data_IF_782863884625
#
_entry.id   IF_782863884625
#
_cell.length_a   1.000
_cell.length_b   1.000
_cell.length_c   1.000
_cell.angle_alpha   90.00
_cell.angle_beta   90.00
_cell.angle_gamma   90.00
#
_symmetry.space_group_name_H-M   'P 1'
#
loop_
_entity.id
_entity.type
_entity.pdbx_description
1 polymer ?
#
# COMPACT_ATOMS: atom_id res chain seq x y z
N UNK A 1 13.74 -2.82 35.08
CA UNK A 1 14.28 -2.39 33.51
C UNK A 1 13.74 -3.18 32.99
N UNK A 2 12.30 -3.19 32.54
CA UNK A 2 12.11 -3.88 31.48
C UNK A 2 12.25 -3.07 30.18
N UNK A 3 12.20 -2.35 29.12
CA UNK A 3 12.05 -1.63 28.04
C UNK A 3 11.22 -2.73 26.96
N UNK A 4 9.77 -2.89 27.28
CA UNK A 4 9.13 -3.34 26.04
C UNK A 4 9.30 -2.06 24.72
N UNK A 5 10.08 -2.78 23.65
CA UNK A 5 9.79 -1.83 22.44
C UNK A 5 8.83 -2.29 22.00
N UNK A 6 7.43 -1.68 21.81
CA UNK A 6 6.13 -2.17 21.00
C UNK A 6 6.46 -1.44 19.69
N UNK A 7 7.73 -1.79 18.79
CA UNK A 7 7.18 -2.09 17.37
C UNK A 7 5.89 -2.10 16.93
N UNK A 8 4.95 -1.47 17.39
CA UNK A 8 3.78 -1.71 17.16
C UNK A 8 3.85 -1.42 15.46
N UNK A 9 2.78 -2.43 14.72
CA UNK A 9 3.32 -2.27 12.57
C UNK A 9 2.19 -1.32 12.47
N UNK A 10 2.77 -0.03 12.17
CA UNK A 10 2.61 0.98 11.53
C UNK A 10 3.12 1.49 10.17
N UNK A 11 3.61 0.54 9.98
CA UNK A 11 4.31 0.89 8.58
C UNK A 11 3.47 0.30 7.89
N UNK A 12 2.35 -0.90 7.83
CA UNK A 12 1.33 -1.27 6.99
C UNK A 12 0.52 -0.21 6.96
N UNK A 13 -0.22 0.14 7.70
CA UNK A 13 -1.20 1.21 7.87
C UNK A 13 -0.90 2.53 6.82
N UNK A 14 0.40 3.04 6.24
CA UNK A 14 0.67 3.89 5.32
C UNK A 14 0.76 3.12 3.79
N UNK A 15 1.22 2.07 3.80
CA UNK A 15 1.32 1.35 2.71
C UNK A 15 0.52 0.85 2.00
N UNK A 16 -1.15 1.36 2.69
CA UNK A 16 -2.48 0.80 2.27
C UNK A 16 -3.00 2.60 1.95
N UNK A 17 -2.78 3.36 2.34
CA UNK A 17 -3.22 4.52 1.98
C UNK A 17 -4.09 5.20 2.84
N UNK A 18 -4.32 4.40 4.36
CA UNK A 18 -5.10 5.23 5.33
C UNK A 18 -4.27 6.18 6.15
N UNK A 19 -4.54 7.37 6.30
CA UNK A 19 -4.33 8.32 6.76
C UNK A 19 -4.05 8.15 8.76
N UNK A 20 -3.28 6.87 9.02
CA UNK A 20 -2.98 6.94 10.43
C UNK A 20 -1.79 7.49 10.27
N UNK A 21 -1.81 8.86 10.88
CA UNK A 21 -0.84 9.06 12.42
C UNK A 21 -1.32 7.90 13.21
N UNK A 22 -0.51 7.58 14.15
CA UNK A 22 -1.16 6.86 15.16
C UNK A 22 -2.00 6.90 16.30
N UNK A 23 -3.05 7.64 15.98
CA UNK A 23 -4.30 7.74 16.09
C UNK A 23 -5.25 6.37 15.29
N UNK A 24 -5.06 5.71 16.16
CA UNK A 24 -5.65 4.13 16.48
C UNK A 24 -7.14 4.80 16.44
N UNK A 25 -8.05 4.27 15.74
CA UNK A 25 -9.39 4.21 15.71
C UNK A 25 -9.82 4.27 17.07
N UNK A 26 -9.01 3.95 18.12
CA UNK A 26 -9.39 3.84 19.93
C UNK A 26 -9.22 5.75 20.28
N UNK A 27 -8.57 6.31 19.55
CA UNK A 27 -8.11 7.25 19.92
C UNK A 27 -8.97 8.42 19.55
N UNK A 28 -9.77 8.40 18.18
CA UNK A 28 -10.55 9.10 17.75
C UNK A 28 -12.26 9.04 18.47
N UNK A 29 -11.95 7.12 18.51
CA UNK A 29 -13.36 7.21 19.42
C UNK A 29 -13.65 7.14 20.78
N UNK A 30 -13.45 8.59 21.44
CA UNK A 30 -13.74 9.13 22.51
C UNK A 30 -13.64 8.79 24.03
N UNK A 31 -12.73 7.54 23.56
CA UNK A 31 -12.29 7.59 25.49
C UNK A 31 -11.26 8.41 25.29
N UNK A 32 -11.84 9.77 26.52
CA UNK A 32 -11.01 10.62 27.76
C UNK A 32 -9.69 9.82 28.24
N UNK A 33 -9.75 8.83 28.83
CA UNK A 33 -9.12 8.32 29.39
C UNK A 33 -7.62 7.43 28.84
N UNK A 34 -8.11 7.14 27.56
CA UNK A 34 -7.39 6.47 26.76
C UNK A 34 -6.27 7.63 26.44
N UNK A 35 -6.80 9.04 25.63
CA UNK A 35 -5.79 9.95 25.93
C UNK A 35 -5.32 10.17 26.68
N UNK A 36 -5.34 10.75 27.61
CA UNK A 36 -4.25 10.63 29.14
C UNK A 36 -3.52 9.50 29.75
N UNK A 37 -3.84 8.39 29.02
CA UNK A 37 -2.87 7.09 29.03
C UNK A 37 -2.24 7.22 28.59
N UNK A 38 -1.93 7.43 26.73
CA UNK A 38 -1.67 7.30 25.79
C UNK A 38 -0.47 8.54 26.02
N UNK A 39 -0.71 9.96 26.53
CA UNK A 39 0.14 11.13 26.31
C UNK A 39 0.87 10.85 27.71
N UNK A 40 0.72 10.35 28.66
CA UNK A 40 1.61 10.13 30.05
C UNK A 40 2.52 9.00 29.25
N UNK A 41 2.81 8.25 28.16
CA UNK A 41 3.40 6.97 27.95
C UNK A 41 4.27 7.34 26.86
N UNK A 42 3.96 8.65 26.32
CA UNK A 42 4.32 8.74 24.87
C UNK A 42 4.99 10.49 24.67
N UNK A 43 6.10 10.92 25.22
CA UNK A 43 6.62 12.09 25.31
C UNK A 43 7.62 11.81 23.63
N UNK A 44 6.81 12.46 22.88
CA UNK A 44 7.36 12.24 21.71
C UNK A 44 7.37 11.03 21.04
N UNK A 45 6.92 11.14 20.00
CA UNK A 45 6.32 9.98 19.19
C UNK A 45 7.03 9.84 17.40
N UNK A 46 8.34 9.46 16.52
CA UNK A 46 8.34 9.77 15.72
C UNK A 46 8.31 8.41 14.67
N UNK A 47 7.78 8.88 13.44
CA UNK A 47 7.11 8.12 12.37
C UNK A 47 7.87 8.42 11.30
N UNK A 48 9.34 7.99 11.17
CA UNK A 48 9.67 8.17 9.53
C UNK A 48 8.99 7.06 8.47
N UNK A 49 8.89 8.49 7.39
CA UNK A 49 7.72 8.05 6.09
C UNK A 49 8.32 8.71 5.10
N UNK A 50 7.70 8.45 3.97
CA UNK A 50 8.05 8.73 2.60
C UNK A 50 7.48 10.65 2.12
N UNK A 51 7.55 11.03 1.16
CA UNK A 51 7.20 12.73 1.21
C UNK A 51 5.99 12.62 0.12
N UNK A 52 5.28 11.53 -0.42
CA UNK A 52 4.22 11.12 -0.83
C UNK A 52 3.28 10.66 0.54
N UNK A 53 3.15 10.43 1.76
CA UNK A 53 3.02 10.18 2.72
C UNK A 53 2.76 11.36 3.06
N UNK A 54 3.55 12.41 3.30
CA UNK A 54 3.78 13.48 4.02
C UNK A 54 2.62 14.59 2.92
N UNK A 55 2.80 14.37 1.78
CA UNK A 55 2.07 15.09 1.12
C UNK A 55 0.39 14.98 1.11
N UNK A 56 0.07 13.76 0.93
CA UNK A 56 -0.97 12.69 1.22
C UNK A 56 -1.51 13.59 2.70
N UNK A 57 -0.93 13.20 3.52
CA UNK A 57 -1.64 14.11 5.12
C UNK A 57 -2.03 15.64 4.70
N UNK A 58 -0.78 16.35 4.12
CA UNK A 58 -1.43 17.80 4.13
C UNK A 58 -2.15 17.94 3.05
N UNK A 59 -2.52 17.17 2.67
CA UNK A 59 -3.77 17.30 1.42
C UNK A 59 -5.13 16.78 2.21
N UNK A 60 -4.64 15.48 2.79
CA UNK A 60 -6.03 15.16 3.40
C UNK A 60 -6.71 16.66 4.51
N UNK A 61 -5.33 16.96 5.25
CA UNK A 61 -6.01 18.21 6.30
C UNK A 61 -6.18 19.96 5.90
N UNK A 62 -6.05 19.42 4.07
CA UNK A 62 -6.25 20.64 3.52
C UNK A 62 -5.40 22.01 3.91
N UNK A 63 -4.03 21.86 4.28
CA UNK A 63 -2.85 22.40 4.74
C UNK A 63 -1.57 22.40 3.34
N UNK A 64 -1.79 21.39 2.52
CA UNK A 64 -0.59 21.02 1.72
C UNK A 64 -0.53 22.96 0.64
N UNK A 65 1.01 22.76 0.69
CA UNK A 65 1.40 23.91 0.37
C UNK A 65 1.60 24.20 -1.36
N UNK A 66 1.59 23.16 -1.82
CA UNK A 66 1.50 22.23 -3.59
C UNK A 66 2.78 22.01 -4.13
N UNK A 67 3.60 22.60 -2.81
CA UNK A 67 5.01 21.98 -3.07
C UNK A 67 5.67 21.00 -2.45
N UNK A 68 6.23 20.00 -3.12
CA UNK A 68 7.16 18.42 -2.94
C UNK A 68 8.04 18.63 -1.53
N UNK A 69 7.70 18.30 -0.54
CA UNK A 69 8.62 18.22 0.44
C UNK A 69 9.72 17.68 0.31
N UNK A 70 11.02 18.99 0.84
CA UNK A 70 12.37 18.53 0.73
C UNK A 70 12.54 17.67 1.62
N UNK A 71 14.04 16.94 1.42
CA UNK A 71 14.38 16.17 2.32
C UNK A 71 14.52 16.18 3.84
N UNK A 72 14.01 15.24 4.62
CA UNK A 72 13.97 15.45 6.31
C UNK A 72 12.82 16.41 6.18
N UNK A 73 11.83 16.64 5.78
CA UNK A 73 10.61 17.68 5.77
C UNK A 73 9.90 16.73 7.67
N UNK A 74 9.23 17.25 8.10
CA UNK A 74 8.96 17.08 8.97
C UNK A 74 7.47 17.59 9.22
N UNK A 75 6.26 16.65 9.29
CA UNK A 75 4.99 17.55 9.88
C UNK A 75 4.69 17.27 11.29
N UNK A 76 4.38 18.24 12.58
CA UNK A 76 4.32 17.65 14.11
C UNK A 76 2.82 17.98 14.44
N UNK A 77 2.16 17.13 14.77
CA UNK A 77 1.33 17.20 16.49
C UNK A 77 2.21 17.91 17.57
N UNK A 78 1.29 18.57 18.03
CA UNK A 78 1.76 19.18 19.27
C UNK A 78 0.38 19.06 20.13
N UNK A 79 -0.21 18.78 21.50
CA UNK A 79 -1.29 18.59 21.93
C UNK A 79 -0.74 19.30 23.52
N UNK A 80 -1.35 20.54 24.22
CA UNK A 80 -1.56 20.91 24.74
C UNK A 80 -2.74 20.72 25.60
N UNK A 81 -2.13 20.54 27.26
CA UNK A 81 -3.33 20.58 27.94
C UNK A 81 -3.41 22.10 28.96
N UNK A 82 -4.88 22.13 28.94
CA UNK A 82 -5.23 23.83 29.33
C UNK A 82 -5.41 23.86 30.31
N UNK A 83 -5.15 25.20 31.41
CA UNK A 83 -5.70 24.88 32.94
C UNK A 83 -6.84 24.98 33.21
N UNK A 84 -7.79 24.93 32.46
CA UNK A 84 -9.40 24.22 32.38
C UNK A 84 -9.25 22.81 32.55
N UNK A 85 -8.33 22.23 32.04
CA UNK A 85 -8.61 20.55 31.52
C UNK A 85 -8.71 19.90 30.21
N UNK A 86 -9.13 21.51 29.41
CA UNK A 86 -9.07 21.09 27.89
C UNK A 86 -8.07 20.87 27.08
N UNK A 87 -8.14 20.78 26.05
CA UNK A 87 -6.57 19.92 25.37
C UNK A 87 -6.69 20.41 24.00
N UNK A 88 -5.66 21.52 23.24
CA UNK A 88 -5.71 22.56 21.78
C UNK A 88 -4.63 21.32 21.31
N UNK A 89 -4.56 21.42 19.95
CA UNK A 89 -4.03 21.00 19.35
C UNK A 89 -2.85 21.98 18.05
N UNK A 90 -1.58 21.86 17.88
CA UNK A 90 -1.15 22.66 16.93
C UNK A 90 -0.28 21.83 16.26
N UNK A 91 -0.49 22.30 15.02
CA UNK A 91 0.42 21.45 13.55
C UNK A 91 0.92 22.45 13.46
N UNK A 92 2.50 22.00 13.25
CA UNK A 92 4.42 22.89 12.24
C UNK A 92 4.24 21.42 11.10
N UNK A 93 4.72 22.80 10.41
CA UNK A 93 5.62 21.98 9.48
C UNK A 93 7.36 22.51 9.12
N UNK A 94 8.10 21.59 8.97
CA UNK A 94 9.49 22.07 8.95
C UNK A 94 10.00 21.66 7.87
N UNK A 95 10.53 22.59 6.69
CA UNK A 95 10.87 21.81 5.23
C UNK A 95 12.13 22.67 5.14
N UNK A 96 12.66 23.47 6.22
CA UNK A 96 14.22 23.96 5.96
C UNK A 96 14.94 23.75 7.39
N UNK A 97 15.72 23.82 7.43
CA UNK A 97 17.05 23.53 8.00
C UNK A 97 17.37 24.83 9.35
N UNK A 98 16.96 26.13 8.43
CA UNK A 98 18.10 27.16 8.70
C UNK A 98 16.29 28.18 9.22
N UNK A 99 15.67 27.49 8.99
CA UNK A 99 14.36 28.20 9.79
C UNK A 99 13.69 27.59 10.82
N UNK A 100 12.61 28.09 11.51
CA UNK A 100 11.95 27.37 12.64
C UNK A 100 11.01 26.70 11.68
N UNK A 101 9.77 25.88 12.29
CA UNK A 101 8.57 25.38 11.56
C UNK A 101 8.20 26.41 11.42
N UNK A 102 6.84 26.06 10.60
CA UNK A 102 5.71 27.18 10.54
C UNK A 102 4.70 26.68 10.89
N UNK A 103 4.08 27.09 11.13
CA UNK A 103 2.49 27.20 12.11
C UNK A 103 1.56 26.34 11.07
N UNK A 104 0.77 25.34 10.66
CA UNK A 104 -0.20 25.07 9.98
C UNK A 104 -1.69 25.40 10.82
N UNK A 105 -2.36 25.56 10.30
CA UNK A 105 -3.65 25.95 10.82
C UNK A 105 -4.70 25.38 9.69
N UNK A 106 -5.89 24.52 10.61
CA UNK A 106 -6.47 23.19 9.49
C UNK A 106 -7.92 24.71 9.22
N UNK A 107 -8.41 24.56 8.28
CA UNK A 107 -9.96 25.83 8.08
C UNK A 107 -10.62 25.58 8.77
N UNK A 108 -11.26 26.23 9.42
CA UNK A 108 -12.41 26.12 10.19
C UNK A 108 -11.62 25.83 11.78
N UNK A 109 -10.06 26.32 11.99
CA UNK A 109 -9.78 26.55 13.09
C UNK A 109 -8.89 27.54 13.50
N UNK A 110 -8.95 27.86 14.82
CA UNK A 110 -7.71 28.49 15.37
C UNK A 110 -5.98 27.86 15.26
N UNK A 111 -5.08 28.89 15.68
CA UNK A 111 -3.68 28.89 15.91
C UNK A 111 -3.39 27.16 16.61
N UNK A 112 -4.37 27.57 17.84
CA UNK A 112 -4.53 26.49 18.68
C UNK A 112 -5.77 25.85 19.03
N UNK A 113 -5.92 24.25 18.38
CA UNK A 113 -6.96 23.98 17.59
C UNK A 113 -7.43 23.17 19.07
N UNK A 114 -8.72 23.49 19.50
CA UNK A 114 -9.72 22.71 20.53
C UNK A 114 -9.90 21.02 19.72
N UNK A 115 -8.79 20.51 20.72
CA UNK A 115 -8.91 18.89 20.42
C UNK A 115 -9.90 18.35 19.91
N UNK A 116 -10.99 18.81 20.70
CA UNK A 116 -12.40 18.02 19.69
C UNK A 116 -12.97 18.90 18.37
N UNK A 117 -12.41 19.82 18.08
CA UNK A 117 -13.10 20.51 16.90
C UNK A 117 -12.16 20.22 15.83
N UNK A 118 -10.97 19.38 16.17
CA UNK A 118 -10.16 18.57 15.24
C UNK A 118 -10.72 17.58 14.70
N UNK A 119 -10.96 16.75 15.85
CA UNK A 119 -11.53 15.54 15.54
C UNK A 119 -12.62 15.47 15.01
N UNK A 120 -13.75 16.50 15.22
CA UNK A 120 -14.78 17.01 14.42
C UNK A 120 -14.74 17.08 12.97
N UNK A 121 -13.26 18.02 12.23
CA UNK A 121 -13.19 18.53 11.55
C UNK A 121 -12.41 17.22 10.49
N UNK A 122 -11.83 16.44 10.79
CA UNK A 122 -11.00 15.32 10.90
C UNK A 122 -12.33 13.61 9.93
N UNK A 123 -13.27 13.91 10.85
CA UNK A 123 -13.92 12.41 10.51
C UNK A 123 -13.92 11.98 9.15
N UNK A 124 -14.52 12.60 8.64
CA UNK A 124 -14.58 12.44 6.86
C UNK A 124 -13.44 11.90 6.48
N UNK A 125 -12.11 12.17 6.66
CA UNK A 125 -11.21 11.73 6.04
C UNK A 125 -11.02 10.12 6.89
N UNK A 126 -11.62 9.80 7.93
CA UNK A 126 -11.30 8.86 8.52
C UNK A 126 -12.29 7.90 7.94
N UNK A 127 -11.81 6.71 7.35
CA UNK A 127 -12.99 5.52 6.99
C UNK A 127 -13.56 4.80 8.07
N UNK A 128 -14.64 4.58 7.93
CA UNK A 128 -15.56 3.69 8.83
C UNK A 128 -15.39 2.47 8.91
N UNK A 129 -15.14 1.43 7.37
CA UNK A 129 -14.57 0.53 7.35
C UNK A 129 -14.03 0.37 5.81
N UNK A 130 -12.68 0.50 5.75
CA UNK A 130 -11.69 0.53 5.17
C UNK A 130 -12.14 -0.20 3.66
N UNK A 131 -12.45 -1.63 4.41
CA UNK A 131 -11.83 -2.90 3.55
C UNK A 131 -13.31 -3.33 2.52
N UNK A 132 -14.50 -2.20 2.85
CA UNK A 132 -15.60 -2.04 2.85
C UNK A 132 -15.64 -1.18 1.10
N UNK A 133 -14.89 0.04 1.74
CA UNK A 133 -14.18 1.41 0.98
C UNK A 133 -13.67 0.91 -0.30
N UNK A 134 -12.67 0.03 -0.05
CA UNK A 134 -11.54 -0.56 -0.86
C UNK A 134 -12.16 -1.69 -1.61
N UNK A 135 -13.24 -2.25 -1.52
CA UNK A 135 -13.72 -3.15 -2.62
C UNK A 135 -14.10 -2.23 -4.09
N UNK A 136 -12.89 -3.32 -5.00
CA UNK A 136 -13.13 -2.94 -6.39
C UNK A 136 -14.23 -3.56 -6.99
N UNK A 137 -15.73 -3.14 -7.46
CA UNK A 137 -16.24 -4.11 -8.42
C UNK A 137 -15.51 -4.20 -9.52
N UNK A 138 -15.35 -5.39 -9.76
CA UNK A 138 -14.82 -5.81 -10.95
C UNK A 138 -15.53 -5.73 -12.00
N UNK A 139 -15.88 -5.40 -13.58
CA UNK A 139 -17.14 -5.43 -13.97
C UNK A 139 -17.14 -7.08 -14.51
N UNK A 140 -18.03 -7.78 -14.43
CA UNK A 140 -18.18 -8.76 -14.52
C UNK A 140 -17.36 -10.18 -15.15
N UNK A 141 -16.88 -11.19 -14.53
CA UNK A 141 -15.76 -12.10 -15.46
C UNK A 141 -15.72 -12.52 -16.87
N UNK A 142 -16.74 -12.11 -17.86
CA UNK A 142 -17.66 -12.33 -19.08
C UNK A 142 -15.83 -12.25 -20.00
N UNK A 143 -14.64 -11.59 -19.25
CA UNK A 143 -13.89 -11.22 -20.66
C UNK A 143 -12.00 -12.05 -20.46
N UNK A 144 -12.07 -11.68 -19.01
CA UNK A 144 -10.75 -12.28 -18.94
C UNK A 144 -10.94 -14.06 -18.35
N UNK A 145 -12.07 -14.26 -18.38
CA UNK A 145 -12.21 -16.00 -18.25
C UNK A 145 -12.20 -16.31 -19.63
N UNK A 146 -12.35 -15.78 -20.84
CA UNK A 146 -12.50 -16.07 -21.79
C UNK A 146 -11.40 -16.23 -22.69
N UNK A 147 -10.16 -14.65 -22.48
CA UNK A 147 -8.28 -14.96 -22.48
C UNK A 147 -7.50 -16.33 -22.21
N UNK A 148 -8.35 -16.65 -20.93
CA UNK A 148 -7.14 -17.87 -20.57
C UNK A 148 -8.14 -18.71 -20.66
N UNK A 149 -9.21 -19.46 -21.52
CA UNK A 149 -9.60 -20.97 -22.00
C UNK A 149 -8.79 -20.52 -23.49
N UNK A 150 -8.56 -19.57 -24.05
CA UNK A 150 -8.31 -19.47 -25.98
C UNK A 150 -6.91 -20.19 -25.75
N UNK A 151 -6.19 -18.86 -24.79
CA UNK A 151 -4.45 -19.37 -24.56
C UNK A 151 -4.35 -21.23 -24.41
N UNK A 152 -4.72 -21.42 -23.42
CA UNK A 152 -4.86 -22.95 -22.79
C UNK A 152 -5.17 -23.85 -24.46
N UNK A 153 -5.94 -23.23 -24.76
CA UNK A 153 -6.57 -24.38 -26.31
C UNK A 153 -5.57 -24.41 -27.64
N UNK A 154 -5.16 -23.23 -27.59
CA UNK A 154 -4.03 -22.74 -28.35
C UNK A 154 -2.62 -23.37 -28.39
N UNK A 155 -2.35 -23.49 -26.70
CA UNK A 155 -1.02 -24.06 -26.09
C UNK A 155 -1.39 -25.74 -26.15
N UNK A 156 -2.53 -26.65 -26.39
CA UNK A 156 -2.52 -27.80 -26.11
C UNK A 156 -2.51 -28.29 -27.76
N UNK A 157 -3.28 -27.64 -28.69
CA UNK A 157 -2.97 -27.79 -30.14
C UNK A 157 -1.43 -27.58 -31.11
N UNK A 158 -1.12 -26.62 -30.18
CA UNK A 158 0.47 -26.24 -30.64
C UNK A 158 1.35 -27.54 -30.32
N UNK A 159 0.98 -28.26 -28.90
CA UNK A 159 1.82 -29.31 -28.14
C UNK A 159 1.71 -30.63 -29.53
N UNK A 160 0.48 -30.98 -29.99
CA UNK A 160 0.03 -31.86 -30.46
C UNK A 160 0.57 -31.92 -31.56
N UNK A 161 0.78 -31.01 -32.50
CA UNK A 161 1.12 -30.98 -33.42
C UNK A 161 2.72 -31.19 -34.03
N UNK A 162 3.43 -30.60 -32.88
CA UNK A 162 5.10 -30.87 -32.25
C UNK A 162 4.93 -32.44 -31.90
N UNK A 163 4.22 -33.04 -31.45
CA UNK A 163 4.20 -34.23 -31.34
C UNK A 163 4.19 -34.93 -32.76
N UNK A 164 2.88 -34.75 -33.42
CA UNK A 164 2.56 -35.38 -34.91
C UNK A 164 4.05 -35.30 -35.95
N UNK A 165 4.41 -33.96 -35.75
CA UNK A 165 5.89 -33.90 -36.47
C UNK A 165 7.02 -34.47 -35.94
N UNK A 166 7.19 -34.55 -35.11
CA UNK A 166 7.88 -35.90 -34.29
C UNK A 166 7.86 -36.91 -34.73
N UNK A 167 6.43 -37.56 -34.67
CA UNK A 167 6.13 -38.69 -34.93
C UNK A 167 6.19 -39.44 -36.49
N UNK A 168 6.31 -38.51 -37.31
CA UNK A 168 6.18 -38.53 -38.84
C UNK A 168 7.65 -38.57 -39.24
N UNK A 169 8.58 -37.38 -38.50
CA UNK A 169 10.06 -37.38 -38.91
C UNK A 169 10.71 -38.63 -38.32
N UNK A 170 10.70 -39.63 -37.01
CA UNK A 170 10.39 -40.53 -36.63
C UNK A 170 10.45 -41.54 -37.58
N UNK A 171 8.72 -41.69 -38.51
CA UNK A 171 8.57 -42.67 -39.20
C UNK A 171 9.38 -42.64 -40.80
N UNK A 172 9.34 -41.74 -40.78
CA UNK A 172 10.33 -40.83 -42.39
C UNK A 172 11.86 -41.86 -42.20
N UNK A 173 12.38 -41.33 -41.00
CA UNK A 173 13.99 -41.76 -40.59
C UNK A 173 13.86 -43.22 -40.16
N UNK A 174 13.13 -43.91 -39.78
CA UNK A 174 12.78 -45.71 -40.31
C UNK A 174 12.53 -45.96 -41.29
N UNK A 175 11.47 -45.10 -42.46
CA UNK A 175 11.54 -46.40 -43.94
C UNK A 175 12.66 -45.77 -44.34
N UNK A 176 13.47 -44.62 -44.52
CA UNK A 176 14.44 -44.83 -44.84
C UNK A 176 15.62 -45.25 -44.86
N UNK A 177 15.83 -46.11 -43.41
CA UNK A 177 16.79 -46.48 -42.68
C UNK A 177 16.53 -47.97 -43.32
N UNK A 178 15.23 -48.35 -43.72
CA UNK A 178 14.91 -49.65 -44.09
C UNK A 178 14.92 -50.19 -45.55
N UNK A 179 14.93 -48.54 -46.60
CA UNK A 179 15.21 -48.50 -47.66
C UNK A 179 17.05 -48.97 -47.68
N UNK A 180 17.93 -48.70 -46.90
CA UNK A 180 19.61 -48.48 -47.19
C UNK A 180 19.87 -49.68 -46.52
N UNK A 181 19.05 -51.27 -46.42
CA UNK A 181 19.36 -52.77 -45.92
C UNK A 181 19.74 -52.97 -47.13
N UNK A 182 20.50 -53.25 -48.14
CA UNK A 182 20.58 -54.12 -49.32
C UNK A 182 20.24 -55.47 -49.14
N UNK A 183 19.71 -55.82 -50.32
CA UNK A 183 18.80 -57.37 -50.64
C UNK A 183 19.89 -57.67 -50.98
N UNK A 184 20.97 -58.63 -50.71
CA UNK A 184 21.87 -59.35 -50.95
C UNK A 184 20.91 -60.86 -50.38
N UNK A 185 20.50 -61.88 -50.65
CA UNK A 185 20.04 -62.90 -50.85
C UNK A 185 20.69 -63.27 -51.96
N UNK A 186 22.28 -64.51 -52.19
CA UNK A 186 22.77 -65.38 -52.86
C UNK A 186 22.99 -64.97 -54.49
N UNK A 187 24.09 -64.97 -54.92
CA UNK A 187 24.77 -65.45 -55.99
C UNK A 187 26.81 -66.15 -55.82
N UNK A 188 26.97 -67.33 -55.62
CA UNK A 188 27.97 -68.05 -56.10
C UNK A 188 29.49 -67.88 -55.43
N UNK A 189 29.79 -68.71 -54.35
CA UNK A 189 30.84 -69.27 -54.74
C UNK A 189 31.27 -70.35 -53.52
#
# INVERSE_FOLDING_TARGET
>A
MSSHWLLLNLTYAVEKGELLFGLQPDLVQGRKGFVEQFLTYLNNVFFPQHDTTLVALQMALNVYSGTIPSYASCHMFELYQEDDGSFTLDMYFRNDTRTEPHLLVLPSCSEHCPLETFIQNTKDLISDNRDEECKFTSPAPSSIQTERIVIAVLSVCLLLLILMLIALYCFWKRKTHHHRVPSNSEELA
#
